data_IF_061432770615
#
_entry.id   IF_061432770615
#
_cell.length_a   1.000
_cell.length_b   1.000
_cell.length_c   1.000
_cell.angle_alpha   90.00
_cell.angle_beta   90.00
_cell.angle_gamma   90.00
#
_symmetry.space_group_name_H-M   'P 1'
#
loop_
_entity.id
_entity.type
_entity.pdbx_description
1 polymer ?
#
# COMPACT_ATOMS: atom_id res chain seq x y z
N UNK A 1 -16.65 9.33 -8.98
CA UNK A 1 -15.74 10.40 -8.22
C UNK A 1 -15.86 10.97 -7.33
N UNK A 2 -15.03 10.68 -6.03
CA UNK A 2 -15.33 11.93 -5.61
C UNK A 2 -13.80 12.39 -4.74
N UNK A 3 -13.80 13.55 -4.68
CA UNK A 3 -12.33 14.31 -4.42
C UNK A 3 -11.67 14.37 -3.33
N UNK A 4 -10.86 14.03 -3.24
CA UNK A 4 -9.43 14.10 -2.23
C UNK A 4 -9.20 12.73 -1.41
N UNK A 5 -8.57 12.68 -0.04
CA UNK A 5 -8.47 11.60 0.42
C UNK A 5 -9.08 11.29 0.92
N UNK A 6 -10.44 10.78 0.59
CA UNK A 6 -11.75 10.10 1.42
C UNK A 6 -11.52 8.47 1.49
N UNK A 7 -11.64 7.86 2.21
CA UNK A 7 -11.59 6.81 2.55
C UNK A 7 -12.25 6.31 2.18
N UNK A 8 -12.31 4.91 0.81
CA UNK A 8 -13.27 4.12 0.04
C UNK A 8 -14.43 3.57 0.93
N UNK A 9 -15.31 3.41 0.96
CA UNK A 9 -16.18 2.24 1.15
C UNK A 9 -15.95 0.44 1.11
N UNK A 10 -15.27 0.14 2.10
CA UNK A 10 -14.90 -1.27 0.95
C UNK A 10 -16.31 -2.20 0.86
N UNK A 11 -16.02 -2.80 -0.57
CA UNK A 11 -17.18 -3.82 -1.07
C UNK A 11 -17.25 -4.86 -0.79
N UNK A 12 -15.80 -5.26 -0.04
CA UNK A 12 -15.70 -7.20 0.69
C UNK A 12 -15.26 -6.69 1.93
N UNK A 13 -15.15 -7.74 2.25
CA UNK A 13 -15.10 -8.01 4.07
C UNK A 13 -13.76 -7.65 4.15
N UNK A 14 -13.12 -8.03 5.37
CA UNK A 14 -11.84 -7.90 5.35
C UNK A 14 -11.13 -9.25 5.46
N UNK A 15 -9.52 -9.18 4.39
CA UNK A 15 -9.16 -10.84 3.98
C UNK A 15 -8.21 -10.87 5.43
N UNK A 16 -7.96 -12.17 5.18
CA UNK A 16 -7.35 -13.23 6.00
C UNK A 16 -5.52 -12.38 5.36
N UNK A 17 -4.60 -12.27 6.82
CA UNK A 17 -3.16 -11.90 6.45
C UNK A 17 -2.67 -13.17 5.77
N UNK A 18 -1.57 -12.96 4.74
CA UNK A 18 -0.99 -13.69 4.11
C UNK A 18 0.66 -13.34 4.38
N UNK A 19 0.94 -12.58 4.90
CA UNK A 19 1.95 -11.97 5.63
C UNK A 19 3.40 -12.94 5.00
N UNK A 20 2.89 -14.47 6.12
CA UNK A 20 4.30 -15.36 6.14
C UNK A 20 4.24 -16.19 4.33
N UNK A 21 3.91 -15.45 3.73
CA UNK A 21 4.19 -16.09 2.26
C UNK A 21 5.96 -16.43 1.96
N UNK A 22 6.80 -15.36 2.65
CA UNK A 22 8.26 -15.70 2.09
C UNK A 22 8.27 -14.39 1.28
N UNK A 23 7.60 -13.71 0.82
CA UNK A 23 8.03 -12.39 0.49
C UNK A 23 8.14 -11.23 0.65
N UNK A 24 9.13 -10.41 0.58
CA UNK A 24 9.49 -9.47 1.41
C UNK A 24 9.16 -7.82 0.78
N UNK A 25 9.15 -6.80 1.37
CA UNK A 25 8.27 -5.69 1.26
C UNK A 25 9.77 -4.68 0.58
N UNK A 26 10.52 -5.07 -0.59
CA UNK A 26 11.39 -4.25 -1.11
C UNK A 26 11.46 -3.45 -1.61
N UNK A 27 11.59 -2.68 -2.73
CA UNK A 27 11.39 -1.46 -3.02
C UNK A 27 10.68 -2.05 -4.73
N UNK A 28 9.65 -1.48 -5.24
CA UNK A 28 9.25 -1.98 -6.07
C UNK A 28 7.84 -2.88 -5.76
N UNK A 29 7.76 -3.35 -4.43
CA UNK A 29 7.00 -4.51 -4.89
C UNK A 29 5.66 -3.54 -4.04
N UNK A 30 4.35 -4.20 -4.17
CA UNK A 30 3.02 -4.00 -3.64
C UNK A 30 2.81 -4.53 -2.44
N UNK A 31 1.72 -4.09 -1.53
CA UNK A 31 1.66 -5.00 -0.13
C UNK A 31 0.35 -3.89 -0.03
N UNK A 32 -1.08 -4.78 0.90
CA UNK A 32 -2.12 -4.72 1.68
C UNK A 32 -1.75 -3.59 2.97
N UNK A 33 -2.27 -2.74 3.06
CA UNK A 33 -2.15 -1.98 4.05
C UNK A 33 -3.73 -2.05 4.86
N UNK A 34 -3.13 -2.18 5.99
CA UNK A 34 -4.69 -2.98 6.92
C UNK A 34 -4.55 -2.00 8.45
N UNK A 35 -5.41 -2.09 9.37
CA UNK A 35 -5.19 -1.62 10.29
C UNK A 35 -4.64 -2.48 11.77
N UNK A 36 -4.53 -1.89 12.86
CA UNK A 36 -3.69 -2.57 14.31
C UNK A 36 -4.60 -4.08 14.08
N UNK A 37 -5.56 -4.58 13.71
CA UNK A 37 -6.18 -6.16 13.13
C UNK A 37 -5.93 -6.45 12.25
N UNK A 38 -4.59 -7.94 12.63
CA UNK A 38 -3.93 -8.36 11.35
C UNK A 38 -4.85 -8.82 10.01
N UNK A 39 -6.37 -9.26 10.48
CA UNK A 39 -7.06 -9.74 9.38
C UNK A 39 -7.37 -8.54 8.65
N UNK A 40 -7.62 -7.18 8.69
CA UNK A 40 -8.36 -5.94 8.64
C UNK A 40 -8.10 -5.63 6.91
N UNK A 41 -7.35 -5.71 6.03
CA UNK A 41 -7.09 -5.35 4.65
C UNK A 41 -8.16 -5.71 4.06
N UNK A 42 -8.43 -4.56 3.79
CA UNK A 42 -9.65 -4.17 2.77
C UNK A 42 -9.05 -4.13 1.34
N UNK A 43 -9.67 -2.81 0.59
CA UNK A 43 -8.85 -2.20 -1.03
C UNK A 43 -7.97 -1.16 -0.56
N UNK A 44 -7.17 -0.97 0.60
CA UNK A 44 -5.87 -0.16 0.08
C UNK A 44 -4.74 -1.07 0.42
N UNK A 45 -3.84 -0.42 -0.66
CA UNK A 45 -2.40 -0.98 -0.53
C UNK A 45 -1.83 0.29 -1.18
N UNK A 46 -0.61 0.04 -0.69
CA UNK A 46 0.97 0.81 -0.59
C UNK A 46 2.11 0.54 -1.89
N UNK A 47 2.92 1.11 -2.15
CA UNK A 47 4.29 0.34 -2.95
C UNK A 47 5.42 1.01 -1.64
N UNK A 48 6.40 -0.23 -1.71
CA UNK A 48 7.16 0.25 -1.19
C UNK A 48 8.60 0.96 -2.35
N UNK A 49 8.65 2.27 -1.50
CA UNK A 49 9.53 3.17 -2.55
C UNK A 49 11.09 2.92 -2.08
N UNK A 50 11.80 2.14 -1.21
CA UNK A 50 12.39 1.83 -0.50
C UNK A 50 12.64 0.44 -0.19
N UNK A 51 13.95 -0.69 0.13
CA UNK A 51 13.12 -1.69 1.13
C UNK A 51 12.80 -1.32 2.77
N UNK A 52 11.46 -2.43 3.09
CA UNK A 52 11.38 -2.08 4.43
C UNK A 52 10.48 -3.53 4.61
N UNK A 53 12.43 -3.87 5.21
CA UNK A 53 12.13 -5.84 5.83
C UNK A 53 11.32 -5.49 7.16
N UNK A 54 11.47 -4.14 7.91
CA UNK A 54 10.56 -4.09 9.14
C UNK A 54 9.32 -4.57 8.88
N UNK A 55 8.19 -4.21 7.71
CA UNK A 55 6.84 -4.77 7.77
C UNK A 55 6.95 -5.99 7.42
N UNK A 56 7.90 -6.91 7.32
CA UNK A 56 8.28 -8.35 6.75
C UNK A 56 7.08 -9.16 8.00
N UNK A 57 7.29 -10.20 7.85
CA UNK A 57 6.11 -10.91 8.31
C UNK A 57 7.78 -11.57 9.52
N UNK A 58 7.57 -11.58 10.68
CA UNK A 58 8.35 -11.93 11.85
C UNK A 58 8.48 -12.71 12.39
N UNK A 59 7.18 -12.79 13.19
CA UNK A 59 6.18 -13.56 13.97
C UNK A 59 5.20 -13.79 13.82
N UNK A 60 4.06 -14.35 14.56
CA UNK A 60 2.32 -14.34 15.06
C UNK A 60 2.34 -12.90 15.93
N UNK A 61 3.06 -12.71 16.69
CA UNK A 61 3.32 -11.21 17.58
C UNK A 61 3.24 -10.14 16.69
N UNK A 62 4.48 -10.14 15.34
CA UNK A 62 4.52 -9.34 14.55
C UNK A 62 4.76 -9.67 13.31
N UNK A 63 3.26 -9.78 12.79
CA UNK A 63 2.99 -10.42 11.51
C UNK A 63 3.69 -9.63 10.19
N UNK A 64 3.53 -8.17 10.44
CA UNK A 64 3.99 -7.49 9.25
C UNK A 64 2.95 -7.20 7.92
N UNK A 65 3.37 -7.21 6.66
CA UNK A 65 2.02 -6.79 5.94
C UNK A 65 2.22 -7.94 4.26
N UNK A 66 1.57 -8.07 4.40
CA UNK A 66 1.09 -9.43 2.89
C UNK A 66 1.42 -8.81 1.58
N UNK A 67 3.18 -8.84 1.05
CA UNK A 67 3.27 -8.20 -0.24
C UNK A 67 2.27 -9.57 -1.33
N UNK A 68 2.15 -8.48 -2.38
CA UNK A 68 1.30 -9.09 -3.41
C UNK A 68 1.59 -9.45 -4.81
N UNK A 69 2.38 -8.48 -4.77
CA UNK A 69 2.91 -8.12 -6.05
C UNK A 69 3.93 -7.04 -6.12
N UNK A 70 4.68 -7.06 -7.55
CA UNK A 70 5.68 -6.01 -7.60
C UNK A 70 5.58 -5.07 -8.75
N UNK A 71 6.06 -4.33 -9.13
CA UNK A 71 6.21 -2.92 -10.56
C UNK A 71 7.46 -4.03 -10.88
N UNK A 72 6.20 -4.37 -12.51
CA UNK A 72 7.20 -4.60 -13.35
C UNK A 72 7.33 -3.75 -14.77
N UNK A 73 7.03 -2.65 -14.80
CA UNK A 73 7.05 -1.65 -15.57
C UNK A 73 6.76 0.20 -15.03
N UNK A 74 7.28 0.78 -15.34
CA UNK A 74 6.39 2.37 -14.25
C UNK A 74 7.03 2.78 -12.94
N UNK A 75 8.49 2.16 -12.82
CA UNK A 75 9.22 2.44 -11.24
C UNK A 75 9.17 3.75 -11.52
N UNK A 76 10.01 4.43 -12.38
CA UNK A 76 10.02 6.06 -11.83
C UNK A 76 8.74 6.54 -12.58
N UNK A 77 7.60 6.16 -12.46
CA UNK A 77 6.58 6.89 -11.88
C UNK A 77 6.28 6.68 -10.67
N UNK A 78 6.38 6.08 -9.96
CA UNK A 78 6.48 5.45 -8.50
C UNK A 78 7.11 6.57 -7.63
N UNK A 79 8.43 6.46 -8.72
CA UNK A 79 9.64 7.50 -7.89
C UNK A 79 9.06 9.14 -8.18
N UNK A 80 8.24 9.61 -8.99
CA UNK A 80 8.09 10.80 -9.37
C UNK A 80 6.76 11.39 -8.26
N UNK A 81 5.80 9.92 -8.06
CA UNK A 81 4.99 9.58 -7.04
C UNK A 81 5.55 10.40 -5.48
N UNK A 82 6.45 10.11 -5.25
CA UNK A 82 6.81 9.74 -3.98
C UNK A 82 7.67 10.80 -3.31
N UNK A 83 8.06 11.90 -4.35
CA UNK A 83 8.13 13.51 -3.65
C UNK A 83 7.47 14.23 -4.44
N UNK A 84 6.08 14.16 -4.42
CA UNK A 84 5.46 15.12 -4.96
C UNK A 84 5.17 16.08 -3.20
N UNK A 85 4.61 17.43 -3.14
CA UNK A 85 4.58 17.86 -2.62
C UNK A 85 3.36 17.78 -1.58
N UNK A 86 3.37 17.39 -0.19
CA UNK A 86 2.62 17.23 0.75
C UNK A 86 2.00 18.59 1.62
N UNK A 87 0.81 18.02 2.00
CA UNK A 87 0.85 18.96 3.75
C UNK A 87 0.57 17.36 4.66
N UNK A 88 1.04 18.02 5.56
CA UNK A 88 1.61 17.33 6.70
C UNK A 88 1.23 17.54 8.04
N UNK A 89 0.31 16.46 8.60
CA UNK A 89 -0.48 16.75 10.00
C UNK A 89 0.14 15.86 10.94
N UNK A 90 0.28 14.77 10.61
CA UNK A 90 1.43 14.26 11.53
C UNK A 90 2.41 13.09 10.68
N UNK A 91 2.87 12.31 12.13
CA UNK A 91 3.84 11.14 11.05
C UNK A 91 3.31 10.18 10.36
N UNK A 92 1.56 10.17 10.30
CA UNK A 92 0.99 9.16 9.90
C UNK A 92 -0.26 9.69 8.93
N UNK A 93 0.03 10.57 9.10
CA UNK A 93 -1.17 11.86 8.26
C UNK A 93 -0.68 12.58 7.04
N UNK A 94 -0.46 12.13 6.12
CA UNK A 94 0.01 13.15 4.80
C UNK A 94 -0.84 12.95 3.61
N UNK A 95 -0.75 14.39 2.87
CA UNK A 95 -1.79 14.33 1.61
C UNK A 95 -1.22 15.10 0.62
N UNK A 96 -1.01 14.58 -0.29
CA UNK A 96 -0.72 15.52 -1.59
C UNK A 96 -1.21 16.32 -1.68
N UNK A 97 -0.54 17.63 -1.83
CA UNK A 97 -1.03 19.05 -2.65
C UNK A 97 -1.48 18.78 -3.91
N UNK A 98 -1.31 18.24 -4.59
CA UNK A 98 -1.95 18.03 -5.83
C UNK A 98 -2.45 16.61 -5.95
N UNK A 99 -3.32 16.22 -6.09
CA UNK A 99 -4.08 14.90 -6.11
C UNK A 99 -3.45 13.73 -7.00
N UNK A 100 -3.14 12.45 -6.99
CA UNK A 100 -2.39 11.36 -7.20
C UNK A 100 -3.54 10.67 -7.92
N UNK A 101 -4.57 10.57 -9.08
CA UNK A 101 -4.82 9.45 -9.17
C UNK A 101 -5.10 7.91 -10.06
N UNK A 102 -6.00 6.61 -9.34
CA UNK A 102 -5.49 5.56 -10.12
C UNK A 102 -6.93 5.88 -11.27
N UNK A 103 -6.79 6.36 -12.08
CA UNK A 103 -7.80 6.88 -13.22
C UNK A 103 -8.22 5.57 -13.66
N UNK A 104 -7.94 4.03 -14.06
CA UNK A 104 -8.75 2.98 -13.94
C UNK A 104 -7.14 1.91 -13.83
N UNK A 105 -8.09 0.41 -13.23
CA UNK A 105 -7.32 -1.02 -13.41
C UNK A 105 -7.46 -1.52 -14.13
N UNK A 106 -6.77 -2.21 -14.71
CA UNK A 106 -7.54 -3.27 -16.26
C UNK A 106 -6.72 -4.47 -15.43
N UNK A 107 -6.80 -6.01 -15.41
CA UNK A 107 -6.43 -7.02 -15.93
C UNK A 107 -5.85 -7.46 -16.75
N UNK A 108 -4.20 -7.67 -17.08
CA UNK A 108 -3.97 -7.79 -18.53
C UNK A 108 -4.25 -9.32 -18.69
N UNK A 109 -4.80 -10.05 -19.73
CA UNK A 109 -4.46 -11.53 -20.07
C UNK A 109 -3.30 -12.12 -19.99
#
# INVERSE_FOLDING_TARGET
YAPGMVAKTPLYAPLKLESNNGLSNLRGTLAMARRSDPDSATSQFFFNVRDNTSLDYQSAANPGYTVFGRIISGLPTLDAINVVPTYTYSSTDIEPQTEVLVYWAQRLK
#
